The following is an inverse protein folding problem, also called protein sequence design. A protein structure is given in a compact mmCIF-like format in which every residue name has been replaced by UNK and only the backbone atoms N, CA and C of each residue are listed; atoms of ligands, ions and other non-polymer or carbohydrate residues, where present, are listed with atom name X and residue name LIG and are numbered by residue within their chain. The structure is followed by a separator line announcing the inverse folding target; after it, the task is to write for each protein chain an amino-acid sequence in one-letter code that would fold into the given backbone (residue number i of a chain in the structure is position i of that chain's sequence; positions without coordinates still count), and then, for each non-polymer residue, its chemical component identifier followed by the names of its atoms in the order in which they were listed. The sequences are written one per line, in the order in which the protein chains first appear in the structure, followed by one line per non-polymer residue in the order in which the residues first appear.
data_IF_853484816564
#
_entry.id   IF_853484816564
#
_cell.length_a   1.000
_cell.length_b   1.000
_cell.length_c   1.000
_cell.angle_alpha   90.00
_cell.angle_beta   90.00
_cell.angle_gamma   90.00
#
_symmetry.space_group_name_H-M   'P 1'
#
loop_
_entity.id
_entity.type
_entity.pdbx_description
1 polymer ?
#
# COMPACT_ATOMS: atom_id res chain seq x y z
N UNK A 1 16.14 6.59 51.38
CA UNK A 1 15.89 7.98 50.71
C UNK A 1 16.32 7.26 49.30
N UNK A 2 17.69 6.36 48.82
CA UNK A 2 17.92 6.01 47.80
C UNK A 2 17.03 4.95 46.74
N UNK A 3 16.62 4.41 47.33
CA UNK A 3 15.54 3.24 46.50
C UNK A 3 13.97 4.04 45.95
N UNK A 4 13.61 5.22 46.80
CA UNK A 4 12.99 5.63 45.95
C UNK A 4 13.31 6.66 45.12
N UNK A 5 14.77 7.37 44.86
CA UNK A 5 15.05 7.94 43.62
C UNK A 5 15.43 6.67 42.87
N UNK A 6 15.98 5.55 42.73
CA UNK A 6 15.81 4.64 41.76
C UNK A 6 14.35 4.51 41.10
N UNK A 7 13.43 4.34 41.98
CA UNK A 7 11.93 4.29 41.07
C UNK A 7 11.68 5.41 40.54
N UNK A 8 12.08 6.75 41.08
CA UNK A 8 11.72 7.84 39.78
C UNK A 8 12.27 8.11 38.89
N UNK A 9 13.33 7.72 38.82
CA UNK A 9 14.44 7.39 37.31
C UNK A 9 14.18 6.59 36.50
N UNK A 10 13.34 5.76 37.14
CA UNK A 10 12.82 4.55 36.07
C UNK A 10 11.66 5.12 35.12
N UNK A 11 10.61 5.90 35.68
CA UNK A 11 9.77 6.55 35.53
C UNK A 11 9.37 7.62 34.45
N UNK A 12 10.69 8.42 34.63
CA UNK A 12 11.03 9.68 33.61
C UNK A 12 11.80 8.60 32.05
N UNK A 13 12.30 7.65 32.64
CA UNK A 13 12.78 7.28 31.01
C UNK A 13 11.94 6.28 29.89
N UNK A 14 10.45 6.60 30.32
CA UNK A 14 9.53 5.94 29.34
C UNK A 14 8.98 6.90 28.75
N UNK A 15 9.22 7.95 28.65
CA UNK A 15 8.42 9.39 27.95
C UNK A 15 9.13 9.76 26.37
N UNK A 16 10.08 9.32 25.47
CA UNK A 16 10.51 10.18 24.60
C UNK A 16 10.53 8.86 23.54
N UNK A 17 8.90 8.21 23.36
CA UNK A 17 8.72 7.46 22.61
C UNK A 17 7.47 7.93 21.24
N UNK A 18 7.15 9.58 21.66
CA UNK A 18 6.01 9.97 20.85
C UNK A 18 6.65 11.51 20.17
N UNK A 19 7.98 11.99 20.25
CA UNK A 19 8.45 12.94 19.54
C UNK A 19 9.40 12.60 18.62
N UNK A 20 9.20 11.68 17.65
CA UNK A 20 9.44 11.12 16.12
C UNK A 20 8.92 10.58 15.51
N UNK A 21 7.77 11.48 14.83
CA UNK A 21 7.64 11.18 13.37
C UNK A 21 6.87 12.65 13.26
N UNK A 22 6.76 13.75 13.11
CA UNK A 22 6.68 15.02 12.50
C UNK A 22 7.35 15.49 11.75
N UNK A 23 7.10 15.21 10.52
CA UNK A 23 8.37 15.47 8.97
C UNK A 23 7.58 15.21 7.92
N UNK A 24 7.24 15.84 7.16
CA UNK A 24 6.93 16.28 5.90
C UNK A 24 5.31 15.42 5.24
N UNK A 25 4.91 15.81 4.66
CA UNK A 25 3.64 16.11 3.75
C UNK A 25 4.61 15.78 2.45
N UNK A 26 4.93 14.58 2.24
CA UNK A 26 5.20 14.13 1.19
C UNK A 26 4.25 13.47 0.51
N UNK A 27 2.95 13.99 -0.17
CA UNK A 27 2.04 13.57 -1.13
C UNK A 27 2.53 12.28 -2.00
N UNK A 28 2.95 11.28 -1.43
CA UNK A 28 3.59 9.76 -2.33
C UNK A 28 2.55 9.38 -3.06
N UNK A 29 2.73 10.48 -4.11
CA UNK A 29 2.41 9.81 -5.28
C UNK A 29 3.16 8.45 -5.93
N UNK A 30 2.76 7.28 -5.31
CA UNK A 30 3.36 5.95 -5.44
C UNK A 30 3.10 6.14 -6.65
N UNK A 31 3.47 6.33 -7.77
CA UNK A 31 3.22 5.28 -9.35
C UNK A 31 4.00 4.31 -8.53
N UNK A 32 2.93 3.38 -8.58
CA UNK A 32 3.14 1.81 -8.11
C UNK A 32 2.20 2.12 -9.77
N UNK A 33 2.64 2.24 -11.12
CA UNK A 33 2.07 1.70 -12.29
C UNK A 33 3.37 1.46 -13.19
N UNK A 34 4.19 0.26 -12.81
CA UNK A 34 4.71 -0.40 -14.12
C UNK A 34 4.33 -1.85 -14.09
N UNK A 35 2.62 -1.78 -14.12
CA UNK A 35 1.69 -3.40 -14.53
C UNK A 35 2.15 -2.88 -16.21
N UNK A 36 3.00 -4.07 -16.27
CA UNK A 36 3.12 -4.21 -18.29
C UNK A 36 1.91 -4.59 -18.28
N UNK A 37 1.31 -4.45 -19.99
CA UNK A 37 0.45 -4.48 -20.46
C UNK A 37 -0.02 -6.05 -20.95
N UNK A 38 1.07 -6.98 -20.61
CA UNK A 38 1.11 -8.40 -20.57
C UNK A 38 0.50 -8.48 -19.25
N UNK A 39 0.78 -8.29 -18.20
CA UNK A 39 0.48 -8.66 -16.62
C UNK A 39 -1.24 -8.04 -16.86
N UNK A 40 -1.19 -6.83 -16.96
CA UNK A 40 -2.97 -6.67 -16.92
C UNK A 40 -3.78 -7.17 -17.81
N UNK A 41 -3.51 -8.00 -19.43
CA UNK A 41 -4.61 -8.99 -20.03
C UNK A 41 -4.22 -9.87 -19.11
N UNK A 42 -2.84 -10.87 -18.42
CA UNK A 42 -3.15 -12.00 -17.84
C UNK A 42 -4.03 -12.28 -16.70
N UNK A 43 -4.35 -10.77 -15.90
CA UNK A 43 -5.35 -11.06 -14.71
C UNK A 43 -6.44 -10.90 -15.41
N UNK A 44 -7.08 -10.21 -16.19
CA UNK A 44 -8.05 -9.92 -17.06
C UNK A 44 -8.47 -11.02 -17.21
N UNK A 45 -7.77 -12.34 -18.18
CA UNK A 45 -7.92 -13.78 -18.09
C UNK A 45 -8.57 -14.28 -17.26
N UNK A 46 -7.48 -14.37 -16.11
CA UNK A 46 -7.83 -14.86 -15.00
C UNK A 46 -9.06 -14.26 -14.25
N UNK A 47 -9.66 -13.24 -13.99
CA UNK A 47 -10.78 -13.21 -13.95
C UNK A 47 -12.25 -13.48 -14.72
N UNK A 48 -11.70 -13.50 -16.14
CA UNK A 48 -12.74 -14.36 -16.55
C UNK A 48 -12.48 -16.30 -16.18
N UNK A 49 -12.05 -16.92 -16.22
CA UNK A 49 -11.12 -18.04 -16.33
C UNK A 49 -12.11 -18.71 -14.93
N UNK A 50 -11.99 -17.78 -14.06
CA UNK A 50 -12.45 -17.68 -12.54
C UNK A 50 -13.96 -17.44 -12.43
N UNK A 51 -14.93 -16.94 -13.61
CA UNK A 51 -16.01 -16.58 -13.49
C UNK A 51 -16.15 -15.28 -12.69
N UNK A 52 -15.22 -14.24 -12.68
CA UNK A 52 -15.66 -12.86 -11.89
C UNK A 52 -16.38 -12.13 -12.73
N UNK A 53 -16.32 -12.00 -13.81
CA UNK A 53 -16.66 -11.18 -15.50
C UNK A 53 -17.31 -11.89 -16.30
N UNK A 54 -17.77 -11.25 -17.31
CA UNK A 54 -18.29 -11.85 -18.46
C UNK A 54 -17.86 -11.89 -19.52
N UNK A 55 -18.23 -12.64 -20.84
CA UNK A 55 -16.99 -12.62 -21.78
C UNK A 55 -16.64 -11.26 -22.26
N UNK A 56 -18.26 -10.37 -22.38
CA UNK A 56 -18.66 -9.35 -22.59
C UNK A 56 -17.61 -7.89 -22.33
N UNK A 57 -17.40 -8.73 -21.03
CA UNK A 57 -16.73 -7.70 -20.37
C UNK A 57 -15.40 -7.30 -19.95
N UNK A 58 -14.76 -8.77 -20.49
CA UNK A 58 -13.30 -9.25 -20.84
C UNK A 58 -12.94 -8.31 -21.91
N UNK A 59 -13.71 -8.51 -23.08
CA UNK A 59 -13.44 -8.14 -24.54
C UNK A 59 -13.78 -6.25 -24.34
N UNK A 60 -14.02 -5.69 -23.96
CA UNK A 60 -14.10 -4.41 -23.72
C UNK A 60 -13.11 -3.79 -22.64
N UNK A 61 -12.94 -4.34 -21.80
CA UNK A 61 -11.59 -4.40 -21.17
C UNK A 61 -10.40 -4.92 -21.54
N UNK A 62 -10.36 -5.58 -22.71
CA UNK A 62 -9.19 -6.11 -23.32
C UNK A 62 -8.60 -5.09 -24.24
N UNK A 63 -9.86 -4.67 -24.70
CA UNK A 63 -9.54 -3.43 -26.14
C UNK A 63 -9.45 -2.18 -25.28
N UNK A 64 -9.85 -2.21 -23.92
CA UNK A 64 -9.50 -0.25 -23.25
C UNK A 64 -7.72 -1.29 -22.34
N UNK A 65 -7.06 -1.89 -22.84
CA UNK A 65 -6.02 -2.07 -22.60
C UNK A 65 -4.98 -2.06 -23.48
N UNK A 66 -5.34 -2.64 -24.72
CA UNK A 66 -4.60 -2.36 -26.02
C UNK A 66 -4.69 -1.08 -26.68
N UNK A 67 -5.44 -0.51 -26.50
CA UNK A 67 -5.95 0.81 -26.92
C UNK A 67 -5.32 2.07 -26.19
N UNK A 68 -4.32 2.03 -25.17
CA UNK A 68 -4.00 2.52 -24.03
C UNK A 68 -2.58 2.71 -24.40
N UNK A 69 -2.00 1.83 -25.10
CA UNK A 69 -0.59 1.84 -25.39
C UNK A 69 -0.30 2.07 -27.26
#
# INVERSE_FOLDING_TARGET
MKRRLILWILFIAMVPLLSGCGGGGAEVRSEVTSVTTGQQLMDLKKALDMGAMTRDEYDREREKILNKD
#
